data_IF_119042762262
#
_entry.id   IF_119042762262
#
_cell.length_a   1.000
_cell.length_b   1.000
_cell.length_c   1.000
_cell.angle_alpha   90.00
_cell.angle_beta   90.00
_cell.angle_gamma   90.00
#
_symmetry.space_group_name_H-M   'P 1'
#
loop_
_entity.id
_entity.type
_entity.pdbx_description
1 polymer ?
#
# COMPACT_ATOMS: atom_id res chain seq x y z
N UNK A 1 -15.67 -14.77 34.93
CA UNK A 1 -14.36 -15.21 34.18
C UNK A 1 -15.17 -15.50 32.88
N UNK A 2 -15.62 -14.56 31.43
CA UNK A 2 -16.60 -15.32 30.06
C UNK A 2 -17.44 -14.41 29.48
N UNK A 3 -17.52 -13.21 29.82
CA UNK A 3 -17.84 -11.90 28.88
C UNK A 3 -17.06 -11.44 27.66
N UNK A 4 -15.72 -11.35 27.79
CA UNK A 4 -14.43 -11.19 26.67
C UNK A 4 -14.75 -11.49 25.48
N UNK A 5 -15.25 -13.24 25.87
CA UNK A 5 -14.92 -14.50 24.57
C UNK A 5 -15.87 -14.21 23.84
N UNK A 6 -17.05 -13.90 24.26
CA UNK A 6 -18.19 -14.34 23.24
C UNK A 6 -18.08 -12.81 21.99
N UNK A 7 -18.20 -11.42 23.11
CA UNK A 7 -18.03 -10.46 22.28
C UNK A 7 -16.60 -10.54 21.03
N UNK A 8 -15.58 -10.69 21.04
CA UNK A 8 -14.42 -11.21 20.52
C UNK A 8 -14.53 -12.78 19.44
N UNK A 9 -15.33 -13.53 19.74
CA UNK A 9 -15.96 -14.25 18.74
C UNK A 9 -16.53 -14.04 17.42
N UNK A 10 -17.93 -12.83 18.12
CA UNK A 10 -18.72 -11.99 17.22
C UNK A 10 -18.40 -11.27 16.26
N UNK A 11 -16.99 -10.24 17.02
CA UNK A 11 -16.78 -9.35 16.31
C UNK A 11 -15.86 -9.95 15.21
N UNK A 12 -15.00 -11.43 15.43
CA UNK A 12 -14.69 -12.14 14.18
C UNK A 12 -15.54 -12.65 13.28
N UNK A 13 -16.41 -13.38 13.77
CA UNK A 13 -17.42 -14.03 12.81
C UNK A 13 -17.80 -12.71 11.60
N UNK A 14 -18.37 -11.28 12.39
CA UNK A 14 -18.66 -10.38 11.40
C UNK A 14 -17.57 -9.74 10.45
N UNK A 15 -16.11 -9.80 10.74
CA UNK A 15 -14.83 -9.32 10.04
C UNK A 15 -14.76 -10.22 8.97
N UNK A 16 -15.53 -12.09 9.18
CA UNK A 16 -15.01 -13.00 8.30
C UNK A 16 -16.01 -12.89 7.21
N UNK A 17 -17.45 -12.28 7.81
CA UNK A 17 -18.25 -12.37 6.35
C UNK A 17 -18.02 -11.53 5.64
N UNK A 18 -18.07 -9.86 6.46
CA UNK A 18 -17.48 -8.86 5.48
C UNK A 18 -15.98 -9.06 4.82
N UNK A 19 -15.31 -9.50 4.59
CA UNK A 19 -14.35 -10.12 4.18
C UNK A 19 -15.15 -11.19 2.91
N UNK A 20 -15.41 -11.99 3.24
CA UNK A 20 -16.14 -12.84 2.10
C UNK A 20 -17.43 -12.16 1.28
N UNK A 21 -17.91 -11.21 1.42
CA UNK A 21 -18.73 -10.79 0.96
C UNK A 21 -17.70 -9.96 -0.25
N UNK A 22 -16.60 -9.48 0.05
CA UNK A 22 -16.13 -8.06 -0.58
C UNK A 22 -16.34 -6.61 -0.08
N UNK A 23 -16.94 -6.58 1.13
CA UNK A 23 -17.36 -5.36 1.54
C UNK A 23 -16.46 -4.89 2.49
N UNK A 24 -15.39 -5.18 2.67
CA UNK A 24 -14.06 -4.80 3.49
C UNK A 24 -12.95 -5.30 2.93
N UNK A 25 -11.42 -5.07 2.56
CA UNK A 25 -10.07 -5.35 2.48
C UNK A 25 -9.09 -4.50 3.10
N UNK A 26 -9.11 -5.62 4.29
CA UNK A 26 -8.06 -5.03 5.40
C UNK A 26 -6.46 -5.57 4.44
N UNK A 27 -5.47 -5.22 4.41
CA UNK A 27 -4.22 -4.88 4.30
C UNK A 27 -3.61 -5.34 5.64
N UNK A 28 -3.01 -6.80 6.30
CA UNK A 28 -2.89 -7.05 7.43
C UNK A 28 -0.97 -7.16 7.07
N UNK A 29 -0.41 -6.25 7.03
CA UNK A 29 1.08 -6.64 6.78
C UNK A 29 1.37 -7.91 7.81
N UNK A 30 2.58 -8.21 6.99
CA UNK A 30 2.86 -9.45 7.75
C UNK A 30 3.98 -8.96 9.44
N UNK A 31 4.20 -9.68 10.16
CA UNK A 31 4.90 -8.85 11.24
C UNK A 31 6.52 -8.65 10.67
N UNK A 32 6.68 -7.51 10.25
CA UNK A 32 7.77 -7.11 9.71
C UNK A 32 8.61 -6.20 10.93
N UNK A 33 9.93 -6.14 10.76
CA UNK A 33 10.14 -4.73 11.46
C UNK A 33 9.71 -3.28 11.51
N UNK A 34 8.99 -2.81 12.48
CA UNK A 34 9.18 -1.18 12.19
C UNK A 34 9.93 -0.21 11.30
N UNK A 35 11.66 -1.03 11.25
CA UNK A 35 12.38 -0.14 10.40
C UNK A 35 12.76 -0.76 9.03
N UNK A 36 12.06 -1.64 8.72
CA UNK A 36 12.12 -2.11 6.93
C UNK A 36 11.28 -1.07 6.42
N UNK A 37 12.14 0.01 5.77
CA UNK A 37 11.44 1.12 5.13
C UNK A 37 11.29 -0.04 3.86
N UNK A 38 9.96 0.38 3.42
CA UNK A 38 9.22 -0.85 2.53
C UNK A 38 9.73 -0.04 0.62
N UNK A 39 10.68 -0.75 1.09
CA UNK A 39 11.62 -0.19 -0.59
C UNK A 39 10.77 -1.14 -2.01
N UNK A 40 9.79 -0.34 -2.37
CA UNK A 40 9.35 -1.27 -3.46
C UNK A 40 10.55 -1.46 -5.05
N UNK A 41 10.43 -3.04 -4.73
CA UNK A 41 11.43 -3.96 -5.41
C UNK A 41 11.29 -2.87 -7.02
N UNK A 42 12.35 -2.35 -7.59
CA UNK A 42 12.33 -1.90 -9.24
C UNK A 42 11.52 -2.97 -9.74
N UNK A 43 10.83 -2.50 -11.21
CA UNK A 43 10.36 -3.34 -11.86
C UNK A 43 11.66 -4.07 -13.23
N UNK A 44 11.68 -5.17 -13.22
CA UNK A 44 12.00 -6.40 -14.04
C UNK A 44 12.54 -5.65 -15.62
N UNK A 45 13.54 -5.94 -15.79
CA UNK A 45 13.63 -5.36 -17.78
C UNK A 45 12.51 -5.81 -18.54
N UNK A 46 12.20 -5.01 -19.39
CA UNK A 46 10.98 -4.71 -19.82
C UNK A 46 9.61 -4.68 -19.69
N UNK A 47 9.23 -4.21 -18.11
CA UNK A 47 8.08 -4.21 -17.47
C UNK A 47 7.58 -3.31 -18.59
N UNK A 48 6.34 -2.80 -18.57
CA UNK A 48 5.71 -1.40 -18.87
C UNK A 48 5.56 -0.45 -17.95
N UNK A 49 5.89 -1.05 -16.72
CA UNK A 49 6.06 0.27 -15.84
C UNK A 49 7.55 0.77 -15.86
N UNK A 50 8.52 0.46 -16.55
CA UNK A 50 9.60 0.76 -16.10
C UNK A 50 9.33 2.40 -17.22
N UNK A 51 10.37 3.33 -16.48
CA UNK A 51 10.32 4.60 -17.21
C UNK A 51 11.66 4.21 -18.10
N UNK A 52 10.63 4.51 -19.57
CA UNK A 52 11.86 4.51 -20.99
C UNK A 52 12.52 5.53 -20.76
N UNK A 53 13.90 5.05 -20.90
CA UNK A 53 15.00 5.93 -21.14
C UNK A 53 15.46 6.85 -22.95
N UNK A 54 14.25 6.09 -23.47
CA UNK A 54 14.42 6.86 -24.94
C UNK A 54 13.17 7.83 -25.33
N UNK A 55 12.25 8.21 -24.07
CA UNK A 55 11.36 8.67 -24.24
C UNK A 55 11.28 9.99 -22.94
N UNK A 56 11.94 11.14 -23.16
CA UNK A 56 12.11 12.38 -22.13
C UNK A 56 10.98 12.72 -21.58
N UNK A 57 10.93 12.55 -20.33
CA UNK A 57 9.87 13.07 -19.55
C UNK A 57 9.41 14.34 -19.94
N UNK A 58 8.04 14.61 -19.99
CA UNK A 58 7.65 16.28 -20.18
C UNK A 58 7.84 17.38 -19.20
N UNK A 59 7.52 18.46 -19.48
CA UNK A 59 7.79 19.61 -18.27
C UNK A 59 7.07 19.14 -16.81
N UNK A 60 5.79 19.39 -17.42
CA UNK A 60 4.68 18.40 -16.24
C UNK A 60 5.45 17.19 -15.54
N UNK A 61 6.07 16.48 -16.03
CA UNK A 61 6.39 14.80 -15.79
C UNK A 61 7.68 14.99 -14.41
N UNK A 62 8.42 15.94 -15.21
CA UNK A 62 9.68 16.45 -14.60
C UNK A 62 8.99 17.59 -12.73
N UNK A 63 8.22 18.23 -13.27
CA UNK A 63 7.61 19.11 -11.91
C UNK A 63 7.08 18.03 -10.70
N UNK A 64 6.62 17.05 -11.30
CA UNK A 64 5.79 16.58 -10.61
C UNK A 64 6.70 15.40 -10.12
N UNK A 65 7.99 15.05 -10.58
CA UNK A 65 9.17 14.12 -9.95
C UNK A 65 9.42 14.73 -9.29
N UNK A 66 9.90 16.41 -9.63
CA UNK A 66 10.79 16.70 -8.04
C UNK A 66 9.94 17.26 -7.18
N UNK A 67 8.49 17.13 -6.85
CA UNK A 67 7.45 17.40 -5.94
C UNK A 67 7.16 16.10 -4.97
N UNK A 68 7.77 14.65 -5.85
CA UNK A 68 7.47 13.51 -5.27
C UNK A 68 8.62 12.91 -4.23
N UNK A 69 9.49 14.03 -4.95
CA UNK A 69 10.87 13.53 -4.26
C UNK A 69 11.53 14.14 -2.76
N UNK A 70 10.57 16.03 -3.27
CA UNK A 70 10.44 16.46 -1.74
C UNK A 70 8.92 16.61 -1.46
N UNK A 71 8.59 15.62 -0.64
CA UNK A 71 7.11 16.01 0.24
C UNK A 71 6.37 16.66 0.69
N UNK A 72 7.45 18.05 1.37
CA UNK A 72 7.47 19.47 1.60
C UNK A 72 6.82 20.75 0.69
N UNK A 73 7.12 19.86 -1.20
CA UNK A 73 6.32 20.67 -2.13
C UNK A 73 5.22 20.29 -2.53
N UNK A 74 4.80 19.12 -1.56
CA UNK A 74 3.49 18.83 -1.98
C UNK A 74 2.11 18.95 -0.67
N UNK A 75 2.58 19.25 0.08
CA UNK A 75 1.30 20.10 1.20
C UNK A 75 1.22 21.20 1.33
#
# INVERSE_FOLDING_TARGET
MGFRSKAAAFLRWVGRALVAAGAIWVYVPPPGDPAEQWVLPQPPPGHPEQLRPDIPLSVEERDLARRLLNPKEIA
#
